data_IF_126777853250
#
_entry.id   IF_126777853250
#
_cell.length_a   1.000
_cell.length_b   1.000
_cell.length_c   1.000
_cell.angle_alpha   90.00
_cell.angle_beta   90.00
_cell.angle_gamma   90.00
#
_symmetry.space_group_name_H-M   'P 1'
#
loop_
_entity.id
_entity.type
_entity.pdbx_description
1 polymer ?
#
# COMPACT_ATOMS: atom_id res chain seq x y z
N UNK A 1 3.73 -35.15 9.69
CA UNK A 1 4.90 -34.45 9.39
C UNK A 1 4.81 -33.24 8.74
N UNK A 2 3.57 -32.49 8.21
CA UNK A 2 3.67 -31.54 7.74
C UNK A 2 3.10 -29.95 8.61
N UNK A 3 3.07 -30.16 9.68
CA UNK A 3 3.12 -29.12 10.65
C UNK A 3 4.45 -28.01 10.49
N UNK A 4 5.22 -28.82 11.15
CA UNK A 4 6.82 -28.15 11.83
C UNK A 4 7.37 -27.47 10.78
N UNK A 5 6.66 -27.63 9.58
CA UNK A 5 7.71 -27.09 8.52
C UNK A 5 7.30 -25.46 8.33
N UNK A 6 6.14 -25.30 7.89
CA UNK A 6 5.52 -23.93 8.17
C UNK A 6 5.65 -23.19 9.59
N UNK A 7 5.74 -23.64 10.50
CA UNK A 7 5.83 -22.82 12.25
C UNK A 7 7.20 -22.24 11.84
N UNK A 8 8.59 -23.19 10.86
CA UNK A 8 9.58 -22.68 10.75
C UNK A 8 10.17 -21.29 9.83
N UNK A 9 9.15 -21.90 8.72
CA UNK A 9 9.22 -21.03 7.57
C UNK A 9 8.64 -19.60 7.85
N UNK A 10 7.49 -19.21 8.57
CA UNK A 10 6.72 -18.37 9.38
C UNK A 10 7.77 -17.72 10.03
N UNK A 11 7.98 -17.78 11.01
CA UNK A 11 9.47 -17.64 12.14
C UNK A 11 10.49 -17.01 11.34
N UNK A 12 11.09 -17.49 10.33
CA UNK A 12 11.59 -16.81 9.56
C UNK A 12 11.84 -15.29 8.98
N UNK A 13 10.33 -15.21 8.01
CA UNK A 13 9.44 -14.33 7.76
C UNK A 13 9.89 -13.23 8.88
N UNK A 14 9.46 -13.55 10.04
CA UNK A 14 8.64 -12.38 11.11
C UNK A 14 10.39 -11.71 11.47
N UNK A 15 11.54 -12.90 11.19
CA UNK A 15 12.83 -12.15 11.58
C UNK A 15 13.50 -10.91 11.15
N UNK A 16 12.65 -11.32 9.39
CA UNK A 16 13.52 -10.68 8.77
C UNK A 16 12.82 -9.20 8.44
N UNK A 17 13.86 -8.23 8.21
CA UNK A 17 12.99 -6.44 7.83
C UNK A 17 13.05 -6.69 6.14
N UNK A 18 11.93 -7.30 5.90
CA UNK A 18 11.53 -6.90 4.53
C UNK A 18 11.53 -5.31 4.23
N UNK A 19 11.23 -5.21 2.49
CA UNK A 19 11.29 -4.03 2.35
C UNK A 19 10.13 -3.89 1.33
N UNK A 20 9.45 -3.04 1.07
CA UNK A 20 8.25 -1.88 0.18
C UNK A 20 8.85 -1.07 -0.70
N UNK A 21 9.80 -1.45 -1.87
CA UNK A 21 9.97 0.37 -2.66
C UNK A 21 8.82 0.79 -3.38
N UNK A 22 8.40 1.89 -3.23
CA UNK A 22 6.77 2.07 -3.86
C UNK A 22 6.85 3.87 -4.43
N UNK A 23 6.20 3.62 -5.42
CA UNK A 23 6.41 4.70 -6.05
C UNK A 23 4.57 5.17 -6.66
N UNK A 24 3.83 6.14 -6.11
CA UNK A 24 2.51 6.75 -6.74
C UNK A 24 2.57 8.42 -7.10
N UNK A 25 2.04 8.03 -8.57
CA UNK A 25 2.06 9.32 -9.48
C UNK A 25 0.37 9.12 -9.40
N UNK A 26 0.28 11.11 -9.62
CA UNK A 26 -1.18 11.66 -9.89
C UNK A 26 -0.91 12.21 -10.85
N UNK A 27 -1.51 11.96 -12.47
CA UNK A 27 -1.64 13.03 -13.35
C UNK A 27 -2.82 13.81 -13.52
N UNK A 28 -2.80 15.36 -12.97
CA UNK A 28 -3.97 15.78 -13.14
C UNK A 28 -4.33 16.57 -14.84
N UNK A 29 -5.37 16.07 -15.39
CA UNK A 29 -5.77 16.62 -16.86
C UNK A 29 -6.99 17.40 -16.97
N UNK A 30 -7.49 17.57 -16.08
CA UNK A 30 -8.52 18.90 -15.45
C UNK A 30 -8.54 18.98 -14.29
N UNK A 31 -9.70 19.79 -13.90
CA UNK A 31 -10.28 19.64 -12.17
C UNK A 31 -11.11 18.73 -11.94
N UNK A 32 -11.50 18.42 -12.91
CA UNK A 32 -12.76 17.36 -12.24
C UNK A 32 -11.46 15.76 -12.01
N UNK A 33 -10.66 15.62 -12.83
CA UNK A 33 -10.06 14.21 -13.30
C UNK A 33 -8.78 14.46 -12.94
N UNK A 34 -8.19 13.12 -12.85
CA UNK A 34 -6.76 12.96 -12.70
C UNK A 34 -6.40 11.34 -13.14
N UNK A 35 -5.45 10.51 -13.50
CA UNK A 35 -4.92 9.62 -13.33
C UNK A 35 -4.12 9.62 -12.07
N UNK A 36 -4.59 8.19 -11.28
CA UNK A 36 -3.81 7.59 -10.44
C UNK A 36 -3.01 6.43 -11.15
N UNK A 37 -1.54 6.53 -10.97
CA UNK A 37 -0.61 5.46 -11.23
C UNK A 37 0.33 5.00 -9.94
N UNK A 38 0.71 3.77 -9.57
CA UNK A 38 0.93 3.26 -8.44
C UNK A 38 2.05 1.79 -8.93
N UNK A 39 3.31 1.74 -8.43
CA UNK A 39 3.92 0.76 -8.71
C UNK A 39 4.58 0.34 -7.51
N UNK A 40 4.88 -1.00 -6.88
CA UNK A 40 5.20 -1.50 -5.39
C UNK A 40 5.87 -2.40 -5.62
N UNK A 41 7.46 -2.48 -5.59
CA UNK A 41 7.97 -4.09 -5.42
C UNK A 41 8.42 -3.97 -3.84
N UNK A 42 7.81 -5.08 -3.71
CA UNK A 42 8.03 -6.03 -2.25
C UNK A 42 8.59 -7.09 -2.33
N UNK A 43 9.65 -7.00 -0.74
CA UNK A 43 10.40 -8.13 -0.63
C UNK A 43 10.31 -8.91 0.67
N UNK A 44 10.93 -10.02 0.72
CA UNK A 44 10.71 -10.91 2.66
C UNK A 44 12.26 -10.12 2.43
N UNK A 45 13.07 -9.42 2.59
CA UNK A 45 14.44 -8.61 2.46
C UNK A 45 14.15 -7.36 2.09
N UNK A 46 15.82 -6.70 2.38
CA UNK A 46 15.91 -5.32 2.50
C UNK A 46 15.76 -5.52 0.72
N UNK A 47 16.80 -6.04 0.05
CA UNK A 47 16.71 -6.38 -1.68
C UNK A 47 16.50 -7.47 -2.54
N UNK A 48 16.26 -8.33 -1.58
CA UNK A 48 16.48 -9.52 -2.06
C UNK A 48 15.23 -10.39 -1.78
N UNK A 49 14.73 -11.61 -1.98
CA UNK A 49 13.84 -12.66 -1.56
C UNK A 49 12.28 -12.11 -2.25
N UNK A 50 12.15 -12.07 -3.13
CA UNK A 50 11.06 -10.76 -3.91
C UNK A 50 10.09 -11.98 -3.36
N UNK A 51 8.96 -10.79 -3.07
CA UNK A 51 7.83 -11.45 -2.59
C UNK A 51 6.22 -11.07 -3.80
N UNK A 52 6.10 -9.64 -3.93
CA UNK A 52 5.18 -9.25 -4.61
C UNK A 52 5.58 -7.64 -5.17
N UNK A 53 5.14 -7.69 -6.13
CA UNK A 53 4.85 -6.55 -7.71
C UNK A 53 3.03 -6.01 -7.86
N UNK A 54 3.11 -4.99 -7.47
CA UNK A 54 2.24 -4.69 -7.93
C UNK A 54 1.88 -2.90 -8.42
N UNK A 55 1.74 -3.32 -9.79
CA UNK A 55 1.13 -2.23 -10.46
C UNK A 55 0.23 -1.76 -10.69
N UNK A 56 -0.63 -0.88 -10.23
CA UNK A 56 -2.03 -0.25 -10.02
C UNK A 56 -2.26 1.20 -11.01
N UNK A 57 -3.50 0.93 -11.81
CA UNK A 57 -3.79 2.01 -12.38
C UNK A 57 -5.41 2.68 -12.37
N UNK A 58 -5.80 4.23 -11.80
CA UNK A 58 -7.05 4.66 -11.21
C UNK A 58 -7.53 5.86 -12.28
N UNK A 59 -8.99 6.05 -12.59
CA UNK A 59 -9.31 7.16 -12.89
C UNK A 59 -9.81 7.72 -11.48
N UNK A 60 -9.13 9.18 -11.09
CA UNK A 60 -9.78 9.95 -9.93
C UNK A 60 -11.07 10.76 -10.70
N UNK A 61 -11.89 11.00 -10.00
CA UNK A 61 -13.02 12.33 -9.76
C UNK A 61 -12.96 13.16 -8.91
N UNK A 62 -13.08 14.23 -8.85
CA UNK A 62 -12.50 15.25 -8.12
C UNK A 62 -13.98 15.88 -7.71
N UNK A 63 -14.50 15.13 -6.28
CA UNK A 63 -15.58 15.89 -6.13
C UNK A 63 -15.75 17.39 -5.87
N UNK A 64 -14.65 17.62 -5.20
CA UNK A 64 -14.03 18.82 -4.39
C UNK A 64 -12.11 18.93 -4.52
N UNK A 65 -11.97 19.68 -3.26
CA UNK A 65 -10.50 19.53 -3.26
C UNK A 65 -9.99 18.83 -2.38
N UNK A 66 -11.30 18.57 -1.92
CA UNK A 66 -11.01 17.85 -0.54
C UNK A 66 -11.39 16.43 -0.45
N UNK A 67 -12.61 15.95 -1.54
CA UNK A 67 -12.84 14.79 -1.89
C UNK A 67 -12.75 14.21 -3.22
N UNK A 68 -12.81 13.47 -3.15
CA UNK A 68 -12.85 12.34 -4.76
C UNK A 68 -12.90 11.01 -4.67
N UNK A 69 -13.25 10.55 -5.41
CA UNK A 69 -13.61 9.17 -5.81
C UNK A 69 -12.63 8.06 -6.98
N UNK A 70 -12.69 7.15 -6.27
CA UNK A 70 -11.31 6.31 -7.81
C UNK A 70 -11.93 5.19 -8.37
N UNK A 71 -11.99 4.66 -9.72
CA UNK A 71 -12.04 3.35 -9.75
C UNK A 71 -10.95 3.19 -10.39
N UNK A 72 -10.00 1.66 -10.19
CA UNK A 72 -8.95 1.57 -10.90
C UNK A 72 -9.08 -0.46 -10.91
N UNK A 73 -7.67 -0.74 -11.45
CA UNK A 73 -7.20 -1.80 -11.66
C UNK A 73 -6.19 -2.11 -11.43
N UNK A 74 -5.92 -3.27 -10.72
CA UNK A 74 -4.12 -3.55 -10.29
C UNK A 74 -3.95 -5.24 -10.58
N UNK A 75 -2.79 -5.67 -11.50
CA UNK A 75 -2.34 -6.91 -11.41
C UNK A 75 -0.94 -7.31 -10.68
N UNK A 76 -1.03 -8.59 -10.21
CA UNK A 76 -0.24 -8.25 -8.84
C UNK A 76 0.61 -9.72 -8.64
N UNK A 77 1.64 -10.28 -9.19
CA UNK A 77 2.13 -11.34 -8.73
C UNK A 77 2.96 -11.64 -7.64
N UNK A 78 3.19 -12.59 -7.15
CA UNK A 78 3.21 -12.78 -5.72
C UNK A 78 3.77 -14.04 -5.69
N UNK A 79 5.05 -14.08 -5.08
CA UNK A 79 5.67 -15.12 -4.92
C UNK A 79 5.71 -15.25 -3.06
N UNK A 80 5.10 -16.49 -2.50
CA UNK A 80 4.40 -16.44 -1.49
C UNK A 80 5.37 -17.36 -0.11
N UNK A 81 6.02 -18.14 -0.92
CA UNK A 81 7.05 -18.88 0.30
C UNK A 81 8.44 -17.88 0.03
N UNK A 82 9.27 -17.74 1.16
CA UNK A 82 10.40 -17.57 1.37
C UNK A 82 11.37 -18.45 0.80
N UNK A 83 12.81 -17.96 0.11
CA UNK A 83 13.66 -18.73 -0.58
C UNK A 83 13.40 -19.65 -1.43
N UNK A 84 12.18 -19.12 -2.36
CA UNK A 84 11.85 -19.49 -3.69
C UNK A 84 12.58 -19.17 -4.93
N UNK A 85 12.74 -20.40 -5.81
CA UNK A 85 13.27 -20.11 -6.99
C UNK A 85 12.08 -19.16 -8.24
N UNK A 86 12.60 -18.49 -9.18
CA UNK A 86 11.65 -17.83 -10.03
C UNK A 86 11.07 -18.92 -10.98
N UNK A 87 11.29 -20.11 -10.97
CA UNK A 87 10.47 -21.07 -11.28
C UNK A 87 9.29 -22.01 -10.69
N UNK A 88 9.44 -21.72 -9.42
CA UNK A 88 8.31 -21.81 -8.73
C UNK A 88 6.72 -21.35 -8.81
N UNK A 89 5.68 -22.13 -8.82
CA UNK A 89 4.78 -21.27 -8.46
C UNK A 89 4.33 -19.99 -8.38
N UNK A 90 4.32 -19.34 -9.16
CA UNK A 90 3.63 -17.48 -8.74
C UNK A 90 2.26 -17.32 -8.78
N UNK A 91 1.54 -16.93 -7.59
CA UNK A 91 0.33 -16.41 -7.62
C UNK A 91 -0.09 -15.36 -8.18
N UNK A 92 -1.01 -15.42 -9.08
CA UNK A 92 -1.17 -13.73 -9.89
C UNK A 92 -2.70 -13.46 -9.10
N UNK A 93 -2.61 -11.96 -9.14
CA UNK A 93 -3.84 -12.08 -8.89
C UNK A 93 -4.77 -10.42 -9.93
N UNK A 94 -5.81 -10.68 -10.37
CA UNK A 94 -6.54 -9.28 -10.90
C UNK A 94 -7.48 -8.72 -10.27
N UNK A 95 -7.45 -7.35 -10.10
CA UNK A 95 -8.06 -6.61 -9.33
C UNK A 95 -9.04 -5.24 -9.91
N UNK A 96 -9.87 -5.47 -9.34
CA UNK A 96 -10.79 -4.32 -9.73
C UNK A 96 -10.86 -3.97 -7.89
N UNK A 97 -10.72 -2.43 -8.24
CA UNK A 97 -10.82 -1.74 -6.88
C UNK A 97 -11.30 -0.42 -7.32
N UNK A 98 -12.32 -0.09 -6.25
CA UNK A 98 -12.61 1.53 -5.98
C UNK A 98 -12.58 2.21 -4.40
N UNK A 99 -12.56 3.49 -4.45
CA UNK A 99 -11.49 4.06 -3.45
C UNK A 99 -12.74 5.36 -3.24
N UNK A 100 -12.94 5.62 -2.13
CA UNK A 100 -13.43 7.40 -1.87
C UNK A 100 -11.95 7.51 -0.60
N UNK A 101 -11.89 9.44 -1.04
CA UNK A 101 -11.21 9.76 -0.01
C UNK A 101 -11.37 11.22 0.28
N UNK A 102 -11.16 10.99 1.60
CA UNK A 102 -11.57 12.66 2.47
C UNK A 102 -10.49 13.22 3.00
N UNK A 103 -10.58 14.40 2.82
CA UNK A 103 -9.04 15.10 3.08
C UNK A 103 -9.59 16.27 4.63
N UNK A 104 -9.14 16.32 5.68
CA UNK A 104 -9.47 17.34 6.51
C UNK A 104 -7.66 18.00 6.74
N UNK A 105 -8.17 19.17 7.71
CA UNK A 105 -6.74 20.51 7.62
C UNK A 105 -6.96 20.34 9.36
N UNK A 106 -6.37 20.26 10.03
CA UNK A 106 -6.66 20.82 11.64
C UNK A 106 -5.29 21.40 12.21
N UNK A 107 -5.36 22.64 12.06
CA UNK A 107 -3.79 23.51 11.97
C UNK A 107 -3.21 23.47 10.86
N UNK A 108 -1.98 22.87 11.06
CA UNK A 108 -0.79 22.43 9.62
C UNK A 108 -0.88 21.18 9.74
N UNK A 109 -1.66 19.95 10.28
CA UNK A 109 -1.76 18.72 10.59
C UNK A 109 -2.51 18.47 8.70
N UNK A 110 -2.38 17.93 8.74
CA UNK A 110 -3.40 17.07 7.16
C UNK A 110 -3.69 15.86 7.71
N UNK A 111 -5.24 15.57 7.63
CA UNK A 111 -5.72 14.45 7.82
C UNK A 111 -6.67 14.11 6.64
N UNK A 112 -6.58 12.27 6.06
CA UNK A 112 -7.26 11.97 5.38
C UNK A 112 -7.56 10.58 5.54
N UNK A 113 -8.46 10.18 5.19
CA UNK A 113 -9.53 8.85 5.14
C UNK A 113 -9.64 8.76 4.34
N UNK A 114 -9.46 7.19 3.91
CA UNK A 114 -9.40 6.28 2.56
C UNK A 114 -10.46 5.25 2.86
N UNK A 115 -11.15 4.68 2.85
CA UNK A 115 -12.04 4.09 1.91
C UNK A 115 -11.82 3.13 1.03
N UNK A 116 -11.85 2.26 0.76
CA UNK A 116 -11.42 1.38 -0.64
C UNK A 116 -12.09 0.08 -0.06
N UNK A 117 -12.83 -1.02 -1.52
CA UNK A 117 -13.57 -1.93 -1.81
C UNK A 117 -12.57 -2.17 -2.97
N UNK A 118 -12.28 -3.73 -2.58
CA UNK A 118 -11.62 -4.69 -3.88
C UNK A 118 -12.32 -6.16 -3.97
N UNK A 119 -12.63 -6.13 -5.33
CA UNK A 119 -12.70 -7.17 -5.93
C UNK A 119 -11.59 -8.12 -6.67
N UNK A 120 -11.38 -9.09 -6.13
CA UNK A 120 -9.88 -9.58 -6.22
C UNK A 120 -10.32 -11.18 -6.91
N UNK A 121 -9.64 -11.70 -8.36
CA UNK A 121 -9.04 -12.86 -8.27
C UNK A 121 -8.03 -13.56 -8.51
N UNK A 122 -7.98 -14.58 -7.45
CA UNK A 122 -6.08 -14.82 -7.12
C UNK A 122 -6.19 -16.09 -7.50
N UNK A 123 -5.38 -16.21 -8.84
CA UNK A 123 -5.03 -17.47 -9.32
C UNK A 123 -3.97 -18.04 -8.95
N UNK A 124 -3.99 -19.25 -8.33
CA UNK A 124 -2.84 -20.47 -8.41
C UNK A 124 -2.81 -21.59 -8.79
N UNK A 125 -2.06 -21.85 -9.99
CA UNK A 125 -2.11 -22.96 -11.03
C UNK A 125 -3.28 -22.66 -11.65
N UNK A 126 -4.34 -23.27 -12.10
CA UNK A 126 -5.37 -23.65 -12.56
C UNK A 126 -6.99 -23.41 -11.62
N UNK A 127 -6.13 -22.98 -10.42
CA UNK A 127 -7.54 -22.66 -9.41
C UNK A 127 -7.52 -21.26 -9.57
N UNK A 128 -8.71 -20.47 -9.47
CA UNK A 128 -8.96 -19.07 -9.39
C UNK A 128 -9.81 -19.26 -7.89
N UNK A 129 -9.51 -17.97 -7.18
CA UNK A 129 -10.28 -18.03 -6.22
C UNK A 129 -10.78 -16.62 -6.49
N UNK A 130 -12.09 -16.20 -6.08
CA UNK A 130 -12.71 -14.86 -6.40
C UNK A 130 -12.92 -14.21 -4.34
N UNK A 131 -12.54 -13.21 -4.10
CA UNK A 131 -12.41 -12.55 -2.62
C UNK A 131 -12.75 -11.16 -3.09
N UNK A 132 -13.44 -10.83 -1.72
CA UNK A 132 -14.08 -9.16 -1.59
C UNK A 132 -13.22 -8.97 -0.16
N UNK A 133 -12.85 -7.43 -0.28
CA UNK A 133 -11.96 -6.75 0.74
C UNK A 133 -12.48 -5.46 0.80
N UNK A 134 -12.80 -4.80 2.06
CA UNK A 134 -13.16 -3.62 2.24
C UNK A 134 -11.77 -3.20 3.32
N UNK A 135 -11.30 -1.87 2.73
CA UNK A 135 -10.50 -1.24 3.60
C UNK A 135 -10.65 -0.05 3.91
N UNK A 136 -9.98 0.12 5.29
CA UNK A 136 -10.04 1.72 5.76
C UNK A 136 -8.76 2.24 6.25
N UNK A 137 -8.34 3.03 5.97
CA UNK A 137 -7.14 4.32 6.32
C UNK A 137 -7.16 5.81 6.54
N UNK A 138 -6.62 5.53 8.06
CA UNK A 138 -6.49 6.71 8.24
C UNK A 138 -4.77 7.14 7.97
N UNK A 139 -4.51 8.69 7.86
CA UNK A 139 -3.08 8.99 7.53
C UNK A 139 -3.09 10.48 7.80
N UNK A 140 -2.01 10.88 8.55
CA UNK A 140 -2.18 11.69 9.17
C UNK A 140 -0.47 12.23 8.53
N UNK A 141 -0.32 13.78 7.93
CA UNK A 141 0.79 14.41 7.65
C UNK A 141 1.11 15.75 8.60
N UNK A 142 2.18 15.24 8.83
CA UNK A 142 2.14 16.47 10.09
C UNK A 142 3.72 17.54 10.02
N UNK A 143 4.14 18.66 9.64
CA UNK A 143 5.10 19.32 9.39
C UNK A 143 5.83 19.40 10.40
N UNK A 144 6.99 19.19 10.51
CA UNK A 144 8.11 18.94 12.08
C UNK A 144 8.49 20.75 11.79
N UNK A 145 8.40 21.75 11.05
CA UNK A 145 8.50 22.79 11.56
C UNK A 145 7.16 23.70 11.38
N UNK A 146 7.01 25.11 12.55
CA UNK A 146 5.85 26.27 12.03
C UNK A 146 6.54 26.69 10.88
N UNK A 147 7.75 26.80 10.49
CA UNK A 147 8.03 27.33 9.02
C UNK A 147 7.55 26.44 8.08
N UNK A 148 6.75 27.29 7.46
CA UNK A 148 5.66 26.99 5.76
C UNK A 148 7.04 26.20 4.81
N UNK A 149 8.29 27.08 5.09
CA UNK A 149 9.06 26.21 4.15
C UNK A 149 9.83 25.29 4.37
N UNK A 150 9.71 24.72 5.58
CA UNK A 150 10.69 23.62 6.23
C UNK A 150 10.05 22.15 5.19
N UNK A 151 11.17 21.74 4.50
CA UNK A 151 10.48 20.51 3.64
C UNK A 151 10.06 19.23 4.36
N UNK A 152 10.33 19.14 5.94
CA UNK A 152 10.58 17.86 6.63
C UNK A 152 9.23 17.89 7.14
N UNK A 153 8.56 16.10 7.35
CA UNK A 153 7.47 16.25 7.94
C UNK A 153 7.39 14.92 8.18
N UNK A 154 6.42 14.40 9.59
CA UNK A 154 6.13 13.10 9.77
C UNK A 154 4.80 12.60 9.28
N UNK A 155 4.65 11.14 8.36
CA UNK A 155 3.78 10.73 8.22
C UNK A 155 3.87 9.81 8.84
N UNK A 156 1.96 9.60 9.45
CA UNK A 156 1.77 8.24 9.88
C UNK A 156 0.50 7.46 8.93
N UNK A 157 0.38 6.20 9.20
CA UNK A 157 -1.09 5.39 9.15
C UNK A 157 -1.37 4.62 9.80
N UNK A 158 -2.47 4.24 9.84
CA UNK A 158 -3.10 2.85 10.32
C UNK A 158 -3.81 2.67 9.11
N UNK A 159 -4.08 1.22 8.91
CA UNK A 159 -4.85 0.92 7.77
C UNK A 159 -5.15 -0.89 8.30
N UNK A 160 -6.61 -0.45 8.46
CA UNK A 160 -7.28 -2.28 8.24
C UNK A 160 -8.15 -2.91 7.02
N UNK A 161 -8.03 -4.31 7.07
CA UNK A 161 -8.45 -5.08 6.07
C UNK A 161 -9.23 -6.03 6.30
N UNK A 162 -10.56 -6.26 5.49
CA UNK A 162 -11.49 -6.47 6.02
C UNK A 162 -11.81 -7.49 5.36
N UNK A 163 -12.09 -8.71 5.23
CA UNK A 163 -12.73 -9.13 4.31
C UNK A 163 -14.09 -9.57 4.58
N UNK A 164 -14.69 -9.59 3.19
CA UNK A 164 -16.25 -9.70 3.14
C UNK A 164 -17.15 -10.71 3.41
N UNK A 165 -16.37 -11.77 3.77
CA UNK A 165 -16.60 -13.10 3.69
C UNK A 165 -15.92 -13.98 4.84
N UNK A 166 -16.24 -15.78 5.43
CA UNK A 166 -15.88 -15.88 6.86
C UNK A 166 -14.75 -15.33 7.79
N UNK A 167 -13.90 -14.78 7.42
CA UNK A 167 -13.06 -14.61 8.34
C UNK A 167 -13.17 -12.38 8.15
N UNK A 168 -12.99 -11.75 9.04
CA UNK A 168 -13.55 -10.15 8.82
C UNK A 168 -12.30 -9.75 9.05
N UNK A 169 -11.30 -10.11 9.55
CA UNK A 169 -9.95 -9.81 9.96
C UNK A 169 -8.87 -9.96 8.96
N UNK A 170 -8.65 -9.65 7.67
CA UNK A 170 -7.14 -10.08 7.02
C UNK A 170 -6.14 -9.39 7.18
N UNK A 171 -6.05 -8.03 7.67
CA UNK A 171 -4.30 -7.10 7.62
C UNK A 171 -4.69 -5.83 8.75
N UNK A 172 -3.64 -5.80 9.29
CA UNK A 172 -3.63 -4.30 9.97
C UNK A 172 -1.93 -3.94 9.19
N UNK A 173 -2.26 -2.81 9.18
CA UNK A 173 -0.86 -1.81 8.85
C UNK A 173 -0.38 -0.36 9.80
N UNK A 174 0.08 -0.31 9.96
CA UNK A 174 0.54 0.78 11.52
C UNK A 174 1.90 1.22 10.48
N UNK A 175 2.24 2.20 10.42
CA UNK A 175 3.32 3.24 9.79
C UNK A 175 3.56 4.39 10.03
N UNK A 176 5.20 4.38 10.54
CA UNK A 176 5.53 5.94 10.76
C UNK A 176 6.91 5.88 9.65
N UNK A 177 6.93 7.40 9.27
CA UNK A 177 7.87 7.82 8.33
C UNK A 177 8.38 9.45 8.49
N UNK A 178 9.77 9.76 8.23
CA UNK A 178 9.52 10.22 7.82
C UNK A 178 10.31 11.02 6.26
N UNK A 179 9.45 12.33 6.07
CA UNK A 179 9.33 12.67 4.62
C UNK A 179 10.14 14.19 4.27
N UNK A 180 10.12 14.07 3.12
CA UNK A 180 11.06 15.09 2.55
C UNK A 180 10.18 15.74 1.63
N UNK A 181 9.71 17.00 1.75
CA UNK A 181 8.86 17.46 0.26
C UNK A 181 10.34 18.15 -0.38
N UNK A 182 10.57 17.51 -1.68
CA UNK A 182 11.70 17.75 -2.86
C UNK A 182 11.03 19.32 -3.51
N UNK A 183 10.01 19.57 -3.53
CA UNK A 183 9.11 20.73 -4.55
C UNK A 183 7.59 20.39 -4.11
N UNK A 184 6.98 21.26 -4.61
CA UNK A 184 5.68 21.23 -4.69
C UNK A 184 5.08 20.03 -5.22
N UNK A 185 4.99 19.10 -6.28
CA UNK A 185 4.52 18.10 -7.25
C UNK A 185 5.28 16.91 -6.26
N UNK A 186 6.52 16.82 -5.90
CA UNK A 186 7.26 15.81 -5.66
C UNK A 186 7.86 15.77 -4.01
N UNK A 187 7.23 14.50 -3.49
CA UNK A 187 7.73 14.28 -1.87
C UNK A 187 8.28 12.55 -1.80
N UNK A 188 9.45 12.36 -0.88
CA UNK A 188 9.63 11.22 -0.35
C UNK A 188 9.72 10.89 1.04
N UNK A 189 9.32 9.65 1.22
CA UNK A 189 9.71 9.30 2.57
C UNK A 189 10.34 8.34 2.67
N UNK A 190 10.85 7.55 4.17
CA UNK A 190 11.37 6.29 4.57
C UNK A 190 11.01 6.32 5.89
N UNK A 191 10.15 5.34 5.94
CA UNK A 191 9.86 4.85 7.35
C UNK A 191 9.47 3.36 7.65
N UNK A 192 9.08 3.04 9.05
CA UNK A 192 9.21 1.54 9.28
C UNK A 192 7.39 1.11 9.29
N UNK A 193 7.38 0.00 8.96
CA UNK A 193 6.00 -0.56 8.74
C UNK A 193 5.75 -1.76 9.51
N UNK A 194 4.61 -1.98 10.57
CA UNK A 194 4.64 -2.94 10.76
C UNK A 194 3.44 -3.39 10.33
N UNK A 195 3.77 -4.61 9.68
CA UNK A 195 2.07 -5.52 8.84
C UNK A 195 1.66 -6.75 9.82
N UNK A 196 0.69 -6.66 10.15
CA UNK A 196 -0.32 -7.98 10.52
C UNK A 196 -0.72 -8.86 9.41
N UNK A 197 -0.25 -9.81 9.32
CA UNK A 197 -1.10 -10.59 7.99
C UNK A 197 -1.14 -11.92 8.35
N UNK A 198 -2.04 -12.67 8.13
CA UNK A 198 -2.11 -14.36 8.25
C UNK A 198 -1.28 -14.77 9.85
N UNK A 199 -1.70 -14.56 10.62
CA UNK A 199 -0.96 -14.36 12.43
C UNK A 199 0.41 -14.55 12.18
N UNK A 200 0.73 -13.63 11.30
CA UNK A 200 2.14 -13.04 11.24
C UNK A 200 2.80 -11.63 11.60
N UNK A 201 3.36 -11.32 12.31
CA UNK A 201 3.94 -9.92 12.46
C UNK A 201 5.07 -9.68 11.79
N UNK A 202 4.90 -9.01 11.18
CA UNK A 202 6.06 -8.48 9.93
C UNK A 202 6.62 -7.04 9.57
N UNK A 203 7.89 -7.35 9.74
CA UNK A 203 8.62 -5.96 10.03
C UNK A 203 9.19 -5.12 8.41
N UNK A 204 8.93 -4.27 8.13
CA UNK A 204 9.27 -3.84 6.52
C UNK A 204 9.87 -2.53 7.19
N UNK A 205 10.97 -2.03 6.34
CA UNK A 205 11.81 -0.97 5.69
C UNK A 205 10.75 -0.36 4.40
N UNK A 206 9.66 0.60 4.67
CA UNK A 206 9.16 1.61 3.17
C UNK A 206 9.64 2.56 3.12
N UNK A 207 9.93 2.21 1.62
CA UNK A 207 10.43 3.65 1.23
C UNK A 207 9.73 4.07 0.07
N UNK A 208 8.82 5.44 0.09
CA UNK A 208 7.89 5.65 -1.07
C UNK A 208 8.04 7.08 -1.94
N UNK A 209 8.34 7.35 -2.73
CA UNK A 209 8.08 8.70 -3.78
C UNK A 209 6.68 8.78 -4.28
N UNK A 210 5.96 9.98 -3.92
CA UNK A 210 5.29 10.51 -4.71
C UNK A 210 5.46 11.96 -5.12
N UNK A 211 4.75 11.70 -6.64
CA UNK A 211 4.68 12.76 -7.44
C UNK A 211 3.37 13.26 -8.38
N UNK A 212 2.75 14.57 -7.99
CA UNK A 212 1.80 15.03 -8.60
C UNK A 212 2.08 15.94 -9.96
N UNK A 213 1.90 15.57 -11.18
CA UNK A 213 1.64 16.14 -12.43
C UNK A 213 0.18 16.96 -12.84
N UNK A 214 0.53 17.68 -13.69
CA UNK A 214 -0.44 18.26 -14.75
C UNK A 214 -0.59 19.54 -14.27
N UNK A 215 -1.80 20.14 -14.73
CA UNK A 215 -2.60 21.33 -13.97
C UNK A 215 -3.49 21.99 -13.31
#
# INVERSE_FOLDING_TARGET
MVFISNNVKGQKIEENLGSWLMYFGTHKFSEKYSLHYETQLRNYEIVSNFNQLLPRVGLNYHIDKNTSVTAGYAYIPTQKEFDLGWEDEIETENRIWQQFILKNKVGNINIRHRYRLEQRWVKLGEETTYKNRARYMLSVKIPISKNEQSPLFISLYDEIFLNISDSPFDQNRLFAALGYQINKQMNFQVGYLRHRSGGLDLNRLQLAVFLNTGN
#
